data_IF_523494728084
#
_entry.id   IF_523494728084
#
_cell.length_a   1.000
_cell.length_b   1.000
_cell.length_c   1.000
_cell.angle_alpha   90.00
_cell.angle_beta   90.00
_cell.angle_gamma   90.00
#
_symmetry.space_group_name_H-M   'P 1'
#
loop_
_entity.id
_entity.type
_entity.pdbx_description
1 polymer ?
#
# COMPACT_ATOMS: atom_id res chain seq x y z
N UNK A 1 -5.07 -25.13 2.07
CA UNK A 1 -4.31 -23.43 2.78
C UNK A 1 -5.53 -22.55 1.91
N UNK A 2 -5.77 -21.88 2.36
CA UNK A 2 -6.88 -20.40 1.51
C UNK A 2 -5.57 -19.21 2.25
N UNK A 3 -5.43 -18.52 1.47
CA UNK A 3 -4.66 -17.17 1.50
C UNK A 3 -5.64 -16.30 1.75
N UNK A 4 -4.92 -15.11 2.03
CA UNK A 4 -5.55 -13.62 2.72
C UNK A 4 -6.39 -13.28 1.08
N UNK A 5 -5.40 -13.27 0.45
CA UNK A 5 -5.66 -12.99 -1.02
C UNK A 5 -7.55 -13.51 -1.53
N UNK A 6 -7.37 -15.12 -1.22
CA UNK A 6 -8.68 -16.05 -1.61
C UNK A 6 -9.80 -15.55 -0.68
N UNK A 7 -9.75 -15.06 0.73
CA UNK A 7 -10.07 -14.71 1.79
C UNK A 7 -11.54 -13.60 1.29
N UNK A 8 -10.55 -12.60 1.01
CA UNK A 8 -11.14 -11.29 0.49
C UNK A 8 -11.58 -11.16 -0.88
N UNK A 9 -11.96 -11.98 -0.82
CA UNK A 9 -12.72 -12.32 -2.88
C UNK A 9 -11.99 -12.09 -3.91
N UNK A 10 -10.31 -12.17 -3.84
CA UNK A 10 -9.59 -12.24 -4.64
C UNK A 10 -9.14 -10.29 -5.86
N UNK A 11 -8.96 -10.81 -7.11
CA UNK A 11 -8.86 -9.54 -7.58
C UNK A 11 -9.87 -8.56 -7.83
N UNK A 12 -11.12 -9.48 -8.14
CA UNK A 12 -11.91 -8.14 -7.91
C UNK A 12 -11.61 -7.27 -6.54
N UNK A 13 -11.96 -8.07 -5.47
CA UNK A 13 -11.91 -7.35 -4.34
C UNK A 13 -10.94 -6.31 -4.20
N UNK A 14 -9.97 -7.08 -4.19
CA UNK A 14 -8.75 -6.33 -4.34
C UNK A 14 -8.35 -4.84 -5.11
N UNK A 15 -9.27 -5.12 -6.64
CA UNK A 15 -9.21 -4.20 -7.20
C UNK A 15 -10.08 -2.88 -6.80
N UNK A 16 -11.20 -2.83 -6.10
CA UNK A 16 -11.99 -2.11 -5.60
C UNK A 16 -11.29 -1.72 -4.53
N UNK A 17 -10.32 -2.50 -3.45
CA UNK A 17 -9.78 -1.61 -2.19
C UNK A 17 -8.96 -0.39 -3.25
N UNK A 18 -8.00 -0.93 -4.09
CA UNK A 18 -6.81 -0.02 -4.75
C UNK A 18 -7.55 0.85 -5.20
N UNK A 19 -8.82 1.04 -5.61
CA UNK A 19 -9.83 2.22 -6.43
C UNK A 19 -10.10 3.07 -5.14
N UNK A 20 -10.12 2.75 -3.97
CA UNK A 20 -10.82 3.28 -3.05
C UNK A 20 -9.40 4.02 -2.35
N UNK A 21 -8.70 3.35 -1.91
CA UNK A 21 -7.35 3.80 -1.52
C UNK A 21 -6.26 4.48 -2.28
N UNK A 22 -6.43 4.80 -3.42
CA UNK A 22 -5.58 6.20 -3.88
C UNK A 22 -6.91 6.90 -4.29
N UNK A 23 -8.27 7.20 -4.18
CA UNK A 23 -9.14 8.09 -4.39
C UNK A 23 -8.93 8.77 -3.30
N UNK A 24 -8.76 8.22 -1.52
CA UNK A 24 -8.59 8.79 -0.48
C UNK A 24 -6.92 9.74 -0.27
N UNK A 25 -6.31 8.89 -1.13
CA UNK A 25 -4.60 9.17 -1.13
C UNK A 25 -4.41 10.31 -2.04
N UNK A 26 -5.12 10.55 -3.39
CA UNK A 26 -4.93 11.54 -3.75
C UNK A 26 -6.05 12.91 -3.30
N UNK A 27 -7.12 12.41 -2.27
CA UNK A 27 -8.15 13.54 -1.79
C UNK A 27 -7.14 14.19 -0.82
N UNK A 28 -5.67 13.57 0.21
CA UNK A 28 -5.06 13.68 1.28
C UNK A 28 -4.34 15.07 0.65
N UNK A 29 -4.16 16.35 1.00
CA UNK A 29 -3.20 17.55 0.51
C UNK A 29 -1.99 17.15 0.84
N UNK A 30 -1.56 16.26 2.03
CA UNK A 30 -0.14 16.01 2.34
C UNK A 30 0.62 14.93 1.38
N UNK A 31 -0.34 14.06 0.70
CA UNK A 31 -0.08 13.04 -0.21
C UNK A 31 -0.07 12.99 -1.27
N UNK A 32 -1.41 14.11 -1.73
CA UNK A 32 -1.36 14.04 -3.44
C UNK A 32 -0.31 14.50 -4.08
N UNK A 33 0.60 15.59 -3.39
CA UNK A 33 1.83 16.37 -4.12
C UNK A 33 2.51 15.08 -5.12
N UNK A 34 2.85 14.07 -4.26
CA UNK A 34 3.51 13.04 -4.92
C UNK A 34 3.41 12.05 -6.34
N UNK A 35 1.96 12.26 -6.71
CA UNK A 35 1.19 11.38 -7.45
C UNK A 35 1.09 12.91 -9.15
N UNK A 36 1.32 14.05 -9.07
CA UNK A 36 1.25 15.36 -9.64
C UNK A 36 1.42 14.56 -11.37
N UNK A 37 2.14 13.98 -11.48
CA UNK A 37 3.31 13.76 -12.54
C UNK A 37 2.97 11.80 -12.56
N UNK A 38 2.55 11.13 -12.23
CA UNK A 38 1.82 9.75 -12.29
C UNK A 38 0.75 9.70 -13.26
N UNK A 39 1.25 8.25 -14.30
CA UNK A 39 -0.05 7.32 -14.42
C UNK A 39 -0.49 6.82 -13.41
N UNK A 40 -1.63 7.02 -13.24
CA UNK A 40 -2.65 6.46 -12.01
C UNK A 40 -3.47 5.08 -12.39
N UNK A 41 -3.46 5.01 -13.78
CA UNK A 41 -4.09 4.15 -14.33
C UNK A 41 -3.23 2.39 -14.17
N UNK A 42 -1.67 3.40 -14.73
CA UNK A 42 -0.51 2.27 -14.84
C UNK A 42 -0.24 2.40 -12.97
N UNK A 43 -0.10 2.96 -12.23
CA UNK A 43 0.25 2.83 -10.82
C UNK A 43 -0.54 1.95 -9.89
N UNK A 44 -2.35 2.08 -10.30
CA UNK A 44 -3.29 1.18 -9.76
C UNK A 44 -2.84 -0.34 -10.08
N UNK A 45 -3.10 -0.69 -11.61
CA UNK A 45 -2.78 -1.96 -11.98
C UNK A 45 -1.49 -2.64 -11.20
N UNK A 46 -0.13 -1.70 -10.71
CA UNK A 46 0.76 -2.31 -9.97
C UNK A 46 0.93 -2.50 -9.08
N UNK A 47 -0.13 -1.49 -7.98
CA UNK A 47 -0.54 -1.62 -6.68
C UNK A 47 -1.01 -3.28 -6.51
N UNK A 48 -2.29 -3.37 -7.41
CA UNK A 48 -3.14 -4.69 -7.48
C UNK A 48 -2.12 -5.41 -7.48
N UNK A 49 -1.56 -5.68 -8.23
CA UNK A 49 -0.40 -6.79 -8.42
C UNK A 49 0.58 -6.69 -7.45
N UNK A 50 1.11 -6.09 -6.58
CA UNK A 50 2.38 -6.22 -5.80
C UNK A 50 1.17 -6.45 -4.74
N UNK A 51 -0.05 -6.01 -4.17
CA UNK A 51 -0.54 -6.59 -2.62
C UNK A 51 -1.28 -7.92 -3.42
N UNK A 52 -1.80 -8.21 -4.45
CA UNK A 52 -2.21 -9.70 -4.70
C UNK A 52 -1.01 -10.48 -4.44
N UNK A 53 0.32 -10.73 -4.40
CA UNK A 53 1.99 -11.60 -4.26
C UNK A 53 1.95 -11.17 -3.30
N UNK A 54 1.64 -10.67 -2.10
CA UNK A 54 1.90 -10.14 -0.65
C UNK A 54 1.02 -10.46 -0.33
N UNK A 55 -0.55 -10.91 -0.37
CA UNK A 55 -1.48 -11.83 0.06
C UNK A 55 -1.75 -13.26 -0.04
N UNK A 56 -0.24 -13.67 -0.95
CA UNK A 56 -0.62 -15.12 -1.28
C UNK A 56 -1.01 -15.22 -2.64
N UNK A 57 -1.81 -14.22 -3.61
CA UNK A 57 -2.33 -14.55 -4.78
C UNK A 57 -1.18 -15.51 -6.06
N UNK A 58 -2.06 -16.03 -7.00
CA UNK A 58 -1.14 -16.91 -7.79
C UNK A 58 -0.08 -16.33 -8.40
N UNK A 59 0.00 -15.46 -8.37
CA UNK A 59 1.59 -15.11 -9.01
C UNK A 59 2.36 -14.01 -8.54
N UNK A 60 3.85 -13.73 -8.50
CA UNK A 60 4.83 -13.31 -7.66
C UNK A 60 4.69 -11.59 -8.62
N UNK A 61 5.31 -10.71 -7.26
CA UNK A 61 4.95 -9.43 -7.95
C UNK A 61 6.20 -8.77 -8.74
N UNK A 62 6.56 -8.61 -10.06
CA UNK A 62 7.49 -8.29 -10.99
C UNK A 62 7.84 -6.89 -11.02
N UNK A 63 7.60 -5.98 -10.23
CA UNK A 63 7.58 -4.66 -10.98
C UNK A 63 9.11 -4.35 -9.50
N UNK A 64 9.11 -2.75 -9.63
CA UNK A 64 10.57 -2.62 -8.38
C UNK A 64 10.06 -2.68 -7.12
N UNK A 65 11.13 -3.25 -6.18
CA UNK A 65 11.50 -3.08 -5.60
C UNK A 65 10.92 -2.21 -4.35
N UNK A 66 9.88 -1.81 -3.25
CA UNK A 66 9.75 -0.83 -3.06
C UNK A 66 10.48 0.46 -2.54
N UNK A 67 11.71 -0.17 -1.95
CA UNK A 67 13.10 0.69 -1.77
C UNK A 67 13.30 1.63 -3.23
N UNK A 68 14.10 0.46 -4.12
CA UNK A 68 13.98 1.38 -6.10
C UNK A 68 12.21 2.49 -6.35
N UNK A 69 11.17 2.14 -6.25
CA UNK A 69 9.72 2.64 -6.27
C UNK A 69 10.07 3.67 -5.71
N UNK A 70 10.38 3.84 -4.37
CA UNK A 70 10.06 5.15 -3.52
C UNK A 70 11.84 5.69 -3.50
N UNK A 71 12.70 5.58 -3.90
CA UNK A 71 13.87 5.98 -3.46
C UNK A 71 13.47 7.69 -4.34
N UNK A 72 14.10 8.38 -3.82
CA UNK A 72 14.65 9.99 -4.12
C UNK A 72 12.99 10.52 -3.47
N UNK A 73 11.80 9.90 -3.52
CA UNK A 73 10.60 10.67 -2.99
C UNK A 73 10.61 11.36 -1.72
N UNK A 74 11.33 11.37 -1.03
CA UNK A 74 11.55 12.03 0.34
C UNK A 74 10.19 11.98 1.40
N UNK A 75 10.22 10.95 1.43
CA UNK A 75 8.85 10.05 2.31
C UNK A 75 9.42 9.74 3.58
N UNK A 76 8.37 10.50 4.30
CA UNK A 76 8.93 10.01 6.01
C UNK A 76 7.81 9.57 6.46
N UNK A 77 8.08 9.28 8.37
CA UNK A 77 7.14 8.11 8.83
C UNK A 77 5.61 8.53 8.59
N UNK A 78 5.51 10.19 8.71
CA UNK A 78 4.34 10.45 8.71
C UNK A 78 3.50 10.30 7.23
N UNK A 79 4.12 10.28 6.06
CA UNK A 79 3.64 10.34 4.96
C UNK A 79 3.19 8.22 4.62
N UNK A 80 4.42 7.81 4.99
CA UNK A 80 3.70 6.28 5.00
C UNK A 80 2.33 5.89 5.86
N UNK A 81 2.60 6.10 7.22
CA UNK A 81 1.48 6.25 8.40
C UNK A 81 -0.11 6.56 8.02
N UNK A 82 0.09 7.74 7.05
CA UNK A 82 -1.42 8.25 6.19
C UNK A 82 -1.61 7.25 4.97
N UNK A 83 -0.94 6.84 4.23
CA UNK A 83 -1.10 6.28 3.45
C UNK A 83 -2.08 4.54 4.06
N UNK A 84 -0.86 3.60 5.18
CA UNK A 84 -1.73 2.98 5.51
C UNK A 84 -2.64 2.96 6.13
N UNK A 85 -3.39 4.42 6.67
CA UNK A 85 -4.45 4.69 7.73
C UNK A 85 -5.25 4.68 5.76
N UNK A 86 -5.00 5.78 5.34
CA UNK A 86 -5.85 5.25 3.73
C UNK A 86 -6.25 4.10 3.80
N UNK A 87 -4.93 2.91 3.48
CA UNK A 87 -5.47 1.34 2.82
C UNK A 87 -6.41 0.92 3.86
N UNK A 88 -6.40 1.16 5.53
CA UNK A 88 -6.86 0.74 6.65
C UNK A 88 -8.82 0.92 6.07
N UNK A 89 -8.82 2.07 5.96
CA UNK A 89 -9.95 2.70 5.60
C UNK A 89 -10.82 2.08 4.21
N UNK A 90 -9.90 2.13 3.56
CA UNK A 90 -10.30 1.32 2.32
C UNK A 90 -10.47 0.15 1.99
N UNK A 91 -10.14 -0.70 3.21
CA UNK A 91 -10.44 -2.19 3.50
C UNK A 91 -11.45 -2.18 4.14
N UNK A 92 -12.07 -1.86 4.85
CA UNK A 92 -12.91 -1.43 6.09
C UNK A 92 -14.34 -1.21 5.14
N UNK A 93 -13.88 0.07 4.22
CA UNK A 93 -14.87 0.38 3.28
C UNK A 93 -15.51 -0.57 1.99
N UNK A 94 -14.72 -1.78 1.84
CA UNK A 94 -14.90 -2.88 0.62
C UNK A 94 -15.33 -4.09 1.47
N UNK A 95 -15.83 -3.83 2.92
CA UNK A 95 -16.46 -4.96 3.79
C UNK A 95 -15.49 -6.24 4.34
N UNK A 96 -14.00 -5.48 4.43
CA UNK A 96 -12.90 -6.51 5.05
C UNK A 96 -13.32 -6.42 6.01
N UNK A 97 -13.25 -8.13 6.85
CA UNK A 97 -13.24 -8.09 8.42
C UNK A 97 -11.91 -7.07 9.20
N UNK A 98 -12.83 -7.10 10.08
CA UNK A 98 -11.28 -6.09 10.43
C UNK A 98 -10.18 -7.34 11.16
N UNK A 99 -10.24 -8.23 11.61
CA UNK A 99 -9.21 -9.37 11.56
C UNK A 99 -8.45 -8.89 10.81
N UNK A 100 -9.12 -10.01 9.03
CA UNK A 100 -8.28 -9.33 8.33
C UNK A 100 -7.33 -8.14 7.55
N UNK A 101 -8.13 -7.39 7.74
CA UNK A 101 -7.66 -5.95 7.84
C UNK A 101 -6.20 -5.56 8.48
N UNK A 102 -6.66 -6.16 9.86
CA UNK A 102 -5.20 -6.49 10.53
C UNK A 102 -4.27 -6.88 10.00
N UNK A 103 -4.22 -8.16 9.43
CA UNK A 103 -3.44 -8.97 9.00
C UNK A 103 -2.66 -8.38 7.46
N UNK A 104 -3.82 -8.00 7.08
CA UNK A 104 -3.39 -7.30 5.33
C UNK A 104 -2.13 -6.19 5.83
N UNK A 105 -2.45 -5.33 7.07
CA UNK A 105 -1.93 -4.23 7.24
C UNK A 105 -0.44 -4.53 8.49
N UNK A 106 -0.63 -5.77 9.03
CA UNK A 106 0.75 -6.24 9.97
C UNK A 106 1.77 -6.89 8.37
N UNK A 107 1.14 -7.44 7.35
CA UNK A 107 1.88 -7.69 6.05
C UNK A 107 2.68 -6.59 5.26
N UNK A 108 2.20 -5.09 5.46
CA UNK A 108 2.51 -4.04 4.83
C UNK A 108 3.33 -3.36 6.01
N UNK A 109 3.11 -3.20 7.05
CA UNK A 109 4.05 -2.40 8.01
C UNK A 109 5.60 -2.70 7.87
N UNK A 110 5.82 -3.57 7.68
CA UNK A 110 7.36 -4.04 7.44
C UNK A 110 7.73 -3.31 6.24
N UNK A 111 7.49 -2.73 5.26
CA UNK A 111 7.77 -1.78 4.30
C UNK A 111 8.02 -0.58 4.33
N UNK A 112 7.80 -0.17 5.33
CA UNK A 112 8.07 0.92 5.78
C UNK A 112 9.71 0.95 5.81
N UNK A 113 10.73 0.04 6.13
CA UNK A 113 11.93 -0.29 6.25
C UNK A 113 12.13 -0.01 4.88
N UNK A 114 12.00 0.01 3.50
CA UNK A 114 12.39 0.18 1.91
C UNK A 114 11.65 1.80 2.08
N UNK A 115 11.01 2.26 2.76
CA UNK A 115 10.29 3.50 1.72
C UNK A 115 10.68 4.40 2.73
N UNK A 116 10.50 4.56 4.05
CA UNK A 116 10.82 5.92 5.04
C UNK A 116 12.54 6.30 4.47
N UNK A 117 12.39 7.38 4.11
CA UNK A 117 13.93 7.60 3.52
C UNK A 117 14.77 8.45 5.09
N UNK A 118 13.68 8.62 5.95
CA UNK A 118 14.52 9.75 7.65
C UNK A 118 14.66 8.22 8.99
N UNK A 119 15.02 7.14 8.68
CA UNK A 119 15.48 5.68 9.40
C UNK A 119 16.80 6.05 10.01
N UNK A 120 17.24 7.34 10.15
CA UNK A 120 18.76 7.80 10.89
C UNK A 120 18.76 8.91 11.92
N UNK A 121 17.65 9.35 11.85
CA UNK A 121 18.14 10.86 12.78
C UNK A 121 17.61 10.58 13.99
N UNK A 122 17.83 9.18 14.11
CA UNK A 122 17.78 9.03 16.25
C UNK A 122 18.97 8.29 16.54
N UNK A 123 20.21 9.00 16.23
CA UNK A 123 21.50 8.96 17.10
C UNK A 123 22.74 9.58 16.67
N UNK A 124 22.14 10.89 17.35
CA UNK A 124 23.17 12.00 18.05
C UNK A 124 22.66 12.20 19.27
N UNK A 125 22.89 11.76 20.26
CA UNK A 125 22.78 11.68 22.04
C UNK A 125 24.30 11.86 21.78
#
# INVERSE_FOLDING_TARGET
>A
MTCIYSEIGGAAALTAVVEDFYARVLGDARLAGYFRNSDMTALKRKQVAFFSAALGGPGPYRGLSMAAAHRGRNIGRLQFDLAVGHLTAALTACGVPETTTAEIIAAIAPLSDDIVADQHSAALG
#
